data_IF_528922595004
#
_entry.id   IF_528922595004
#
_cell.length_a   1.000
_cell.length_b   1.000
_cell.length_c   1.000
_cell.angle_alpha   90.00
_cell.angle_beta   90.00
_cell.angle_gamma   90.00
#
_symmetry.space_group_name_H-M   'P 1'
#
loop_
_entity.id
_entity.type
_entity.pdbx_description
1 polymer ?
#
# COMPACT_ATOMS: atom_id res chain seq x y z
N UNK A 1 -20.13 15.97 2.26
CA UNK A 1 -19.53 14.64 0.97
C UNK A 1 -18.95 14.93 -0.08
N UNK A 2 -19.78 16.34 -0.73
CA UNK A 2 -18.69 17.02 -1.94
C UNK A 2 -17.47 17.75 -1.42
N UNK A 3 -17.53 18.46 -0.42
CA UNK A 3 -16.65 19.10 -0.17
C UNK A 3 -15.20 18.45 0.46
N UNK A 4 -15.42 16.64 1.09
CA UNK A 4 -14.38 16.12 1.84
C UNK A 4 -13.54 15.42 -0.01
N UNK A 5 -14.59 15.36 -0.84
CA UNK A 5 -13.94 14.61 -2.19
C UNK A 5 -13.29 15.83 -2.91
N UNK A 6 -13.27 16.79 -3.05
CA UNK A 6 -12.32 18.54 -3.37
C UNK A 6 -11.31 18.76 -2.88
N UNK A 7 -11.24 18.39 -1.18
CA UNK A 7 -9.91 18.56 -0.44
C UNK A 7 -8.70 17.26 -1.18
N UNK A 8 -9.70 16.02 -0.97
CA UNK A 8 -8.71 15.24 -1.05
C UNK A 8 -8.51 15.25 -2.97
N UNK A 9 -9.27 15.23 -3.63
CA UNK A 9 -8.27 16.11 -5.17
C UNK A 9 -7.37 17.13 -5.26
N UNK A 10 -7.78 18.35 -4.21
CA UNK A 10 -6.22 19.00 -4.44
C UNK A 10 -5.27 18.49 -3.90
N UNK A 11 -5.43 18.11 -2.43
CA UNK A 11 -4.44 17.06 -1.72
C UNK A 11 -3.39 16.68 -2.78
N UNK A 12 -4.23 15.42 -3.15
CA UNK A 12 -3.49 14.49 -4.05
C UNK A 12 -2.61 15.22 -5.08
N UNK A 13 -3.11 16.56 -5.82
CA UNK A 13 -2.94 17.10 -6.69
C UNK A 13 -1.53 17.45 -6.37
N UNK A 14 -1.67 18.12 -5.48
CA UNK A 14 -0.52 19.32 -4.41
C UNK A 14 0.49 18.07 -4.27
N UNK A 15 0.10 16.90 -3.06
CA UNK A 15 1.08 16.09 -3.22
C UNK A 15 2.12 15.22 -4.81
N UNK A 16 1.32 15.14 -5.85
CA UNK A 16 1.83 14.06 -6.87
C UNK A 16 2.26 15.22 -7.55
N UNK A 17 2.04 16.57 -7.78
CA UNK A 17 2.53 17.56 -9.12
C UNK A 17 3.39 18.75 -8.55
N UNK A 18 3.31 19.27 -7.20
CA UNK A 18 3.80 20.57 -6.70
C UNK A 18 4.93 19.64 -5.84
N UNK A 19 4.75 18.93 -4.73
CA UNK A 19 5.62 18.51 -3.36
C UNK A 19 5.97 17.01 -3.97
N UNK A 20 5.87 16.29 -5.25
CA UNK A 20 6.53 15.07 -5.53
C UNK A 20 8.15 15.00 -5.59
N UNK A 21 8.96 14.08 -5.18
CA UNK A 21 10.44 13.49 -4.93
C UNK A 21 10.03 13.64 -3.22
N UNK A 22 11.72 13.86 -2.82
CA UNK A 22 12.23 13.57 -1.58
C UNK A 22 12.16 14.22 -0.62
N UNK A 23 11.35 15.90 -0.54
CA UNK A 23 11.69 16.75 -0.13
C UNK A 23 9.92 17.04 0.57
N UNK A 24 10.03 18.11 1.22
CA UNK A 24 8.27 18.60 1.84
C UNK A 24 7.69 17.26 2.62
N UNK A 25 8.38 16.42 3.45
CA UNK A 25 7.28 15.19 3.57
C UNK A 25 6.71 16.03 4.86
N UNK A 26 6.96 17.16 5.81
CA UNK A 26 6.21 17.52 6.43
C UNK A 26 4.54 18.66 5.94
N UNK A 27 4.68 18.90 4.94
CA UNK A 27 3.89 19.45 4.13
C UNK A 27 2.85 18.15 3.39
N UNK A 28 3.76 16.97 3.02
CA UNK A 28 3.20 16.23 2.05
C UNK A 28 2.30 15.39 3.43
N UNK A 29 2.77 15.18 4.90
CA UNK A 29 1.47 14.25 6.01
C UNK A 29 0.49 15.55 5.75
N UNK A 30 0.73 16.78 6.32
CA UNK A 30 -0.48 17.53 6.36
C UNK A 30 -1.20 17.63 5.41
N UNK A 31 -0.94 18.03 4.20
CA UNK A 31 -2.12 17.42 2.55
C UNK A 31 -2.58 16.52 2.76
N UNK A 32 -2.02 15.01 3.16
CA UNK A 32 -2.80 13.98 3.33
C UNK A 32 -3.86 13.29 4.43
N UNK A 33 -3.55 14.34 5.69
CA UNK A 33 -4.28 14.43 6.71
C UNK A 33 -5.69 14.96 6.85
N UNK A 34 -5.27 16.20 5.98
CA UNK A 34 -5.79 16.76 5.37
C UNK A 34 -7.39 16.18 4.76
N UNK A 35 -6.56 15.36 3.60
CA UNK A 35 -7.32 14.56 2.90
C UNK A 35 -7.95 13.44 3.12
N UNK A 36 -8.20 13.08 4.76
CA UNK A 36 -8.37 11.76 5.19
C UNK A 36 -7.86 10.56 5.66
N UNK A 37 -6.55 10.90 4.81
CA UNK A 37 -5.59 9.40 5.36
C UNK A 37 -4.93 9.51 6.42
N UNK A 38 -5.10 8.89 7.07
CA UNK A 38 -4.35 8.34 8.61
C UNK A 38 -2.58 8.26 8.23
N UNK A 39 -1.42 9.30 8.64
CA UNK A 39 -0.20 9.57 8.36
C UNK A 39 0.36 9.72 9.24
N UNK A 40 1.06 8.50 10.05
CA UNK A 40 1.70 8.39 11.32
C UNK A 40 3.19 9.83 11.54
N UNK A 41 3.28 10.08 12.65
CA UNK A 41 4.49 10.84 12.38
C UNK A 41 5.60 10.63 12.07
N UNK A 42 6.86 11.53 11.78
CA UNK A 42 7.85 10.87 10.74
C UNK A 42 7.58 10.36 9.38
N UNK A 43 6.56 9.56 9.41
CA UNK A 43 5.94 9.11 7.97
C UNK A 43 6.81 9.99 6.88
N UNK A 44 7.32 9.35 5.42
CA UNK A 44 8.09 9.95 4.93
C UNK A 44 7.37 9.50 3.09
N UNK A 45 6.70 10.37 2.74
CA UNK A 45 6.17 9.55 1.29
C UNK A 45 6.73 10.29 0.04
N UNK A 46 6.61 9.95 -0.74
CA UNK A 46 8.01 10.81 -2.00
C UNK A 46 7.05 11.30 -2.69
N UNK A 47 6.00 10.27 -3.29
CA UNK A 47 4.77 10.55 -4.16
C UNK A 47 5.71 10.58 -5.54
N UNK A 48 4.73 10.12 -7.12
CA UNK A 48 3.32 10.53 -6.99
C UNK A 48 2.90 9.37 -6.24
N UNK A 49 1.78 9.33 -5.73
CA UNK A 49 0.58 8.19 -4.77
C UNK A 49 -0.95 8.30 -5.70
N UNK A 50 -0.90 6.86 -6.04
CA UNK A 50 -2.77 6.78 -6.50
C UNK A 50 -2.85 5.96 -5.43
N UNK A 51 -4.57 6.27 -4.62
CA UNK A 51 -5.10 5.66 -4.03
C UNK A 51 -6.53 6.12 -4.20
N UNK A 52 -7.26 5.20 -4.98
CA UNK A 52 -9.04 4.94 -4.95
C UNK A 52 -9.47 4.61 -3.94
N UNK A 53 -9.02 3.99 -2.68
CA UNK A 53 -9.33 3.30 -1.54
C UNK A 53 -9.36 4.53 -0.44
N UNK A 54 -8.96 3.57 0.51
CA UNK A 54 -8.25 4.32 1.80
C UNK A 54 -6.68 3.57 2.54
N UNK A 55 -5.98 4.51 2.62
CA UNK A 55 -4.74 4.25 3.26
C UNK A 55 -4.37 4.62 4.67
N UNK A 56 -3.75 3.75 5.21
CA UNK A 56 -3.42 4.10 6.87
C UNK A 56 -1.62 3.79 6.50
N UNK A 57 -1.26 5.03 7.17
CA UNK A 57 0.53 4.75 7.10
C UNK A 57 1.13 4.92 8.42
N UNK A 58 1.71 4.17 9.03
CA UNK A 58 2.31 3.89 10.51
C UNK A 58 3.48 5.03 10.56
N UNK A 59 4.06 5.31 11.92
CA UNK A 59 4.65 6.22 11.75
C UNK A 59 6.68 5.77 11.52
N UNK A 60 7.22 6.71 11.02
CA UNK A 60 8.44 6.46 10.24
C UNK A 60 8.65 5.86 9.04
N UNK A 61 7.49 5.12 8.98
CA UNK A 61 6.98 4.69 7.48
C UNK A 61 7.77 5.19 6.38
N UNK A 62 8.71 4.59 5.26
CA UNK A 62 8.97 5.35 4.39
C UNK A 62 8.14 4.74 2.88
N UNK A 63 7.44 5.65 2.14
CA UNK A 63 6.87 5.08 1.00
C UNK A 63 7.29 5.55 -0.18
N UNK A 64 7.92 4.56 -1.13
CA UNK A 64 8.53 5.04 -2.00
C UNK A 64 7.68 5.74 -3.11
N UNK A 65 8.47 5.98 -4.61
CA UNK A 65 7.61 6.70 -5.65
C UNK A 65 6.47 5.55 -6.29
N UNK A 66 5.73 6.32 -7.19
CA UNK A 66 4.53 5.13 -7.40
C UNK A 66 3.60 4.12 -6.60
N UNK A 67 3.53 4.67 -5.30
CA UNK A 67 2.65 3.60 -4.74
C UNK A 67 1.27 3.70 -5.13
N UNK A 68 0.36 2.51 -5.53
CA UNK A 68 -0.55 2.38 -6.05
C UNK A 68 -1.20 1.51 -5.23
N UNK A 69 -2.75 2.05 -4.68
CA UNK A 69 -4.17 0.87 -4.18
C UNK A 69 -5.31 1.29 -5.00
N UNK A 70 -5.13 -0.15 -5.49
CA UNK A 70 -6.26 -0.10 -6.78
C UNK A 70 -7.60 -0.72 -6.21
N UNK A 71 -8.55 -0.33 -6.42
CA UNK A 71 -9.97 -0.42 -5.13
C UNK A 71 -10.33 0.07 -4.33
N UNK A 72 -11.44 -0.28 -3.92
CA UNK A 72 -12.44 0.97 -2.80
C UNK A 72 -12.19 0.34 -1.53
N UNK A 73 -11.37 -0.64 -1.13
CA UNK A 73 -10.78 -1.27 0.17
C UNK A 73 -9.92 -0.30 0.73
N UNK A 74 -9.45 -0.76 2.01
CA UNK A 74 -8.61 -0.39 2.75
C UNK A 74 -6.89 -1.05 2.85
N UNK A 75 -6.14 -0.11 2.87
CA UNK A 75 -4.73 -0.84 3.30
C UNK A 75 -4.12 -0.15 4.20
N UNK A 76 -3.64 -0.87 5.18
CA UNK A 76 -3.16 -0.74 6.38
C UNK A 76 -1.41 -0.82 6.81
N UNK A 77 -0.35 0.24 6.36
CA UNK A 77 0.89 -0.06 7.10
C UNK A 77 1.63 0.13 8.54
N UNK A 78 1.93 -0.81 8.83
CA UNK A 78 2.40 -0.80 10.46
C UNK A 78 3.81 0.52 10.36
N UNK A 79 4.25 0.93 11.20
CA UNK A 79 5.54 1.61 11.65
C UNK A 79 7.01 0.95 11.18
N UNK A 80 7.47 2.07 10.89
CA UNK A 80 8.99 1.58 10.56
C UNK A 80 9.30 0.39 9.52
N UNK A 81 8.29 0.67 8.51
CA UNK A 81 7.92 0.27 7.43
C UNK A 81 9.37 0.71 6.37
N UNK A 82 9.33 -0.14 5.46
CA UNK A 82 10.13 0.81 4.09
C UNK A 82 9.50 0.03 2.67
N UNK A 83 8.56 0.84 1.97
CA UNK A 83 8.02 0.03 0.95
C UNK A 83 8.70 1.42 -0.48
N UNK A 84 9.01 0.22 -1.44
CA UNK A 84 10.32 0.39 -2.34
C UNK A 84 8.96 1.29 -3.32
N UNK A 85 9.98 1.78 -4.56
CA UNK A 85 9.31 2.28 -5.61
C UNK A 85 8.28 1.28 -6.15
N UNK A 86 7.13 1.92 -7.11
CA UNK A 86 6.24 1.14 -8.16
C UNK A 86 5.03 -0.07 -7.30
N UNK A 87 4.82 -0.23 -5.93
CA UNK A 87 4.38 -1.27 -5.31
C UNK A 87 3.26 -0.63 -5.38
N UNK A 88 2.14 -1.89 -5.81
CA UNK A 88 0.71 -2.24 -6.19
C UNK A 88 -0.14 -3.23 -4.88
N UNK A 89 -0.77 -2.48 -4.50
CA UNK A 89 -1.92 -2.87 -3.31
C UNK A 89 -3.14 -3.01 -4.20
N UNK A 90 -3.67 -4.44 -4.20
CA UNK A 90 -4.98 -4.84 -5.03
C UNK A 90 -6.10 -4.88 -3.41
N UNK A 91 -7.00 -4.05 -3.37
CA UNK A 91 -7.96 -4.01 -2.86
C UNK A 91 -9.36 -3.73 -3.38
N UNK A 92 -9.13 -4.41 -4.64
CA UNK A 92 -10.34 -4.64 -5.21
C UNK A 92 -10.60 -6.06 -6.44
N UNK A 93 -11.62 -6.21 -6.48
CA UNK A 93 -11.71 -7.77 -7.40
C UNK A 93 -12.99 -7.82 -7.74
N UNK A 94 -13.49 -9.35 -8.34
CA UNK A 94 -14.56 -9.87 -8.44
C UNK A 94 -14.82 -11.33 -8.04
N UNK A 95 -16.32 -11.51 -7.20
CA UNK A 95 -16.11 -13.24 -7.32
C UNK A 95 -15.92 -14.05 -8.98
N UNK A 96 -15.22 -14.90 -9.31
CA UNK A 96 -15.62 -16.06 -10.42
C UNK A 96 -16.96 -16.24 -10.33
N UNK A 97 -17.62 -15.17 -11.43
CA UNK A 97 -19.17 -16.22 -12.00
C UNK A 97 -18.86 -17.06 -13.11
N UNK A 98 -20.14 -16.70 -13.47
CA UNK A 98 -20.90 -18.77 -14.27
C UNK A 98 -19.68 -17.92 -16.00
N UNK A 99 -19.60 -19.34 -17.11
CA UNK A 99 -19.39 -18.98 -18.17
C UNK A 99 -19.72 -17.78 -18.72
N UNK A 100 -20.53 -16.96 -18.60
CA UNK A 100 -21.07 -16.01 -19.50
C UNK A 100 -20.33 -14.28 -19.16
N UNK A 101 -20.10 -14.73 -17.96
CA UNK A 101 -19.36 -13.66 -17.40
C UNK A 101 -18.42 -13.77 -16.27
N UNK A 102 -16.72 -14.07 -16.07
CA UNK A 102 -16.04 -14.85 -15.08
C UNK A 102 -15.89 -13.55 -13.99
N UNK A 103 -15.75 -12.42 -14.41
CA UNK A 103 -15.59 -11.17 -13.79
C UNK A 103 -17.26 -10.91 -12.79
N UNK A 104 -17.43 -11.88 -11.78
CA UNK A 104 -19.21 -11.68 -11.23
C UNK A 104 -19.22 -10.71 -10.16
N UNK A 105 -19.83 -10.74 -9.06
CA UNK A 105 -20.03 -9.53 -8.15
C UNK A 105 -18.76 -9.25 -7.52
N UNK A 106 -18.60 -7.73 -7.70
CA UNK A 106 -17.55 -7.03 -7.26
C UNK A 106 -17.43 -6.91 -5.74
N UNK A 107 -15.71 -7.23 -5.74
CA UNK A 107 -15.60 -7.09 -3.72
C UNK A 107 -14.63 -6.21 -3.49
N UNK A 108 -14.59 -6.05 -2.47
CA UNK A 108 -13.72 -4.95 -1.57
C UNK A 108 -13.07 -5.89 -0.55
N UNK A 109 -11.53 -5.08 -0.43
CA UNK A 109 -10.39 -6.33 0.42
C UNK A 109 -9.83 -5.37 1.42
N UNK A 110 -8.84 -5.97 2.38
CA UNK A 110 -8.54 -5.19 3.08
C UNK A 110 -6.95 -6.04 3.13
N UNK A 111 -5.86 -5.41 3.22
CA UNK A 111 -4.58 -5.59 3.17
C UNK A 111 -3.48 -4.87 4.42
N UNK A 112 -3.47 -5.46 5.17
CA UNK A 112 -2.43 -5.42 6.34
C UNK A 112 -1.28 -5.71 6.30
N UNK A 113 -0.52 -4.40 6.51
CA UNK A 113 1.06 -4.46 6.91
C UNK A 113 1.64 -4.48 7.93
N UNK A 114 2.21 -5.33 8.38
CA UNK A 114 3.22 -4.92 10.12
C UNK A 114 3.87 -4.02 10.47
N UNK A 115 4.34 -4.40 11.13
CA UNK A 115 5.34 -3.74 11.81
C UNK A 115 6.87 -3.59 10.99
N UNK A 116 7.68 -2.46 10.99
CA UNK A 116 9.34 -2.76 10.25
C UNK A 116 9.19 -4.34 8.99
N UNK A 117 8.32 -3.94 8.27
CA UNK A 117 8.58 -4.84 7.12
C UNK A 117 9.05 -4.07 5.99
N UNK A 118 9.93 -4.92 5.41
CA UNK A 118 10.57 -4.10 3.90
C UNK A 118 9.67 -5.25 2.91
N UNK A 119 9.05 -4.24 1.52
CA UNK A 119 8.62 -4.35 0.31
C UNK A 119 9.28 -3.97 -0.87
N UNK A 120 9.92 -4.47 -1.06
CA UNK A 120 10.31 -4.80 -2.74
C UNK A 120 10.01 -4.20 -3.78
N UNK A 121 10.71 -3.10 -4.57
CA UNK A 121 10.13 -2.50 -5.86
C UNK A 121 8.80 -3.53 -6.32
N UNK A 122 8.25 -3.01 -7.38
CA UNK A 122 7.84 -3.62 -8.49
C UNK A 122 6.44 -4.58 -7.74
N UNK A 123 6.75 -5.24 -6.49
CA UNK A 123 5.82 -6.05 -6.04
C UNK A 123 4.19 -5.87 -5.88
N UNK A 124 3.55 -6.79 -6.07
CA UNK A 124 2.01 -6.65 -6.13
C UNK A 124 1.58 -7.43 -4.70
N UNK A 125 0.78 -6.89 -4.03
CA UNK A 125 0.06 -7.53 -2.59
C UNK A 125 -1.65 -7.93 -2.83
N UNK A 126 -1.85 -8.91 -2.97
CA UNK A 126 -3.40 -9.19 -3.05
C UNK A 126 -4.08 -8.99 -2.27
N UNK A 127 -5.52 -9.61 -2.51
CA UNK A 127 -6.63 -9.49 -1.47
C UNK A 127 -6.20 -10.18 -0.48
N UNK A 128 -7.02 -9.54 0.84
CA UNK A 128 -6.96 -9.70 2.11
C UNK A 128 -5.68 -10.61 2.43
N UNK A 129 -4.66 -10.02 2.45
CA UNK A 129 -3.16 -10.61 2.80
C UNK A 129 -3.07 -9.72 3.82
N UNK A 130 -2.18 -10.48 5.16
CA UNK A 130 -1.47 -9.95 5.93
C UNK A 130 -0.18 -10.30 5.53
N UNK A 131 0.43 -9.24 6.07
CA UNK A 131 2.36 -9.17 5.53
C UNK A 131 2.48 -9.39 7.62
N UNK A 132 3.00 -10.23 7.82
CA UNK A 132 3.65 -10.38 9.50
C UNK A 132 4.82 -9.17 10.02
N UNK A 133 5.14 -8.69 11.11
CA UNK A 133 5.84 -7.62 11.37
C UNK A 133 7.37 -8.22 10.93
N UNK A 134 7.77 -7.23 10.22
CA UNK A 134 9.38 -7.74 10.03
C UNK A 134 9.47 -8.29 9.04
N UNK A 135 8.49 -8.85 8.11
CA UNK A 135 8.84 -9.99 6.99
C UNK A 135 9.13 -8.78 6.00
N UNK A 136 9.82 -9.94 4.78
CA UNK A 136 10.44 -9.26 3.67
C UNK A 136 9.75 -9.67 2.51
N UNK A 137 9.57 -8.54 1.16
CA UNK A 137 8.64 -9.37 -0.06
C UNK A 137 9.93 -9.04 -0.71
N UNK A 138 10.42 -9.55 -1.46
CA UNK A 138 11.25 -9.53 -2.80
C UNK A 138 10.85 -8.60 -3.39
N UNK A 139 11.48 -7.84 -4.41
CA UNK A 139 11.81 -7.60 -5.55
C UNK A 139 10.61 -7.86 -6.76
N UNK A 140 9.64 -7.27 -7.32
CA UNK A 140 8.36 -8.13 -8.69
C UNK A 140 8.06 -8.81 -7.95
N UNK A 141 8.06 -9.55 -6.78
CA UNK A 141 6.72 -10.38 -6.04
C UNK A 141 5.30 -10.35 -6.07
N UNK A 142 5.01 -11.82 -6.25
CA UNK A 142 3.32 -11.17 -6.20
C UNK A 142 2.68 -12.10 -5.23
N UNK A 143 2.46 -11.63 -3.97
CA UNK A 143 1.42 -11.79 -3.13
C UNK A 143 0.50 -12.21 -2.38
N UNK A 144 -0.23 -13.46 -3.05
CA UNK A 144 -1.62 -13.59 -3.03
C UNK A 144 -2.22 -14.47 -1.70
N UNK A 145 -0.93 -14.58 -0.40
CA UNK A 145 -1.22 -15.05 0.79
C UNK A 145 -0.71 -14.57 1.90
N UNK A 146 -1.17 -14.76 3.09
CA UNK A 146 -0.51 -13.92 4.01
C UNK A 146 1.45 -14.57 4.18
N UNK A 147 1.38 -13.81 5.07
CA UNK A 147 3.41 -13.74 5.39
C UNK A 147 3.31 -13.58 6.64
N UNK A 148 4.36 -14.97 7.08
CA UNK A 148 4.94 -14.84 8.54
C UNK A 148 5.37 -14.01 9.14
N UNK A 149 5.44 -13.09 10.70
CA UNK A 149 6.38 -12.55 10.48
C UNK A 149 8.40 -13.24 10.85
N UNK A 150 8.77 -12.57 10.37
CA UNK A 150 10.23 -12.47 10.19
C UNK A 150 10.62 -13.67 9.18
N UNK A 151 9.83 -13.18 7.85
CA UNK A 151 9.71 -14.02 7.05
C UNK A 151 10.00 -13.29 5.53
N UNK A 152 11.05 -13.59 4.89
CA UNK A 152 11.37 -13.31 3.12
C UNK A 152 10.20 -14.19 2.45
N UNK A 153 9.53 -13.73 1.64
CA UNK A 153 8.78 -14.59 0.33
C UNK A 153 9.06 -13.26 -0.79
N UNK A 154 9.24 -14.64 -2.12
CA UNK A 154 9.59 -13.87 -3.03
C UNK A 154 8.95 -14.87 -4.86
N UNK A 155 9.12 -13.84 -5.43
CA UNK A 155 8.46 -14.89 -6.98
C UNK A 155 6.92 -14.46 -7.14
N UNK A 156 6.18 -15.14 -8.49
CA UNK A 156 5.27 -15.42 -9.21
C UNK A 156 4.50 -16.01 -9.01
N UNK A 157 3.81 -16.94 -8.12
CA UNK A 157 3.10 -16.54 -6.74
C UNK A 157 4.13 -16.46 -6.18
N UNK A 158 4.09 -15.66 -5.20
CA UNK A 158 5.82 -15.41 -3.73
C UNK A 158 4.96 -16.79 -3.02
N UNK A 159 6.33 -17.03 -3.08
CA UNK A 159 6.76 -18.39 -1.75
C UNK A 159 7.66 -17.84 -1.47
N UNK A 160 7.46 -18.53 -0.06
CA UNK A 160 8.86 -18.46 1.57
C UNK A 160 10.18 -18.62 0.92
N UNK A 161 11.26 -17.65 0.91
CA UNK A 161 12.44 -17.89 0.71
C UNK A 161 12.78 -18.06 1.85
N UNK A 162 13.41 -18.01 2.41
CA UNK A 162 13.97 -17.83 4.02
C UNK A 162 12.62 -17.63 5.43
N UNK A 163 13.53 -18.13 6.46
CA UNK A 163 13.02 -17.27 7.99
C UNK A 163 14.23 -16.27 7.48
N UNK A 164 13.87 -14.83 8.98
CA UNK A 164 14.96 -14.13 8.73
C UNK A 164 15.01 -14.06 10.38
N UNK A 165 16.05 -14.25 10.90
CA UNK A 165 17.02 -14.23 11.73
C UNK A 165 16.27 -13.18 12.58
N UNK A 166 16.44 -12.91 13.86
CA UNK A 166 15.78 -11.85 15.06
C UNK A 166 17.09 -11.75 15.91
#
# INVERSE_FOLDING_TARGET
>A
MKLRSVKRRLAMFLVNRVFAGTRWFGIKRKLLRAAGFEIGEGAKIVGPLLCTGTLSVGAQTWIGRNLTVHGNGRVEIGERCDVAPDVVFLTGGHEIGDGNRRAGAGQTYRICVGNGCWIGARSTIGKNVTLGDASVVAACACVMKDVAANTMVGGVPAKMIRNLDV
#
